data_IF_337656618443
#
_entry.id   IF_337656618443
#
_cell.length_a   1.000
_cell.length_b   1.000
_cell.length_c   1.000
_cell.angle_alpha   90.00
_cell.angle_beta   90.00
_cell.angle_gamma   90.00
#
_symmetry.space_group_name_H-M   'P 1'
#
loop_
_entity.id
_entity.type
_entity.pdbx_description
1 polymer ?
#
# COMPACT_ATOMS: atom_id res chain seq x y z
N UNK A 1 -18.60 8.65 -27.58
CA UNK A 1 -18.74 8.74 -26.69
C UNK A 1 -17.48 8.86 -26.05
N UNK A 2 -17.91 10.32 -25.21
CA UNK A 2 -16.44 10.60 -24.17
C UNK A 2 -16.76 9.61 -22.71
N UNK A 3 -15.86 8.28 -22.39
CA UNK A 3 -15.64 7.79 -21.30
C UNK A 3 -15.31 9.04 -20.20
N UNK A 4 -16.04 8.66 -19.34
CA UNK A 4 -15.97 9.91 -17.92
C UNK A 4 -14.76 9.52 -17.47
N UNK A 5 -13.67 10.69 -17.64
CA UNK A 5 -12.18 10.58 -17.13
C UNK A 5 -11.76 10.32 -15.64
N UNK A 6 -13.34 10.35 -15.12
CA UNK A 6 -13.26 9.97 -13.15
C UNK A 6 -13.87 8.76 -12.85
N UNK A 7 -14.38 7.98 -13.83
CA UNK A 7 -14.83 6.53 -13.28
C UNK A 7 -13.82 5.27 -13.25
N UNK A 8 -13.51 4.78 -12.40
CA UNK A 8 -12.96 4.14 -11.65
C UNK A 8 -12.93 2.59 -12.17
N UNK A 9 -14.13 2.26 -12.69
CA UNK A 9 -14.60 0.98 -13.59
C UNK A 9 -13.98 1.18 -15.01
N UNK A 10 -13.82 1.75 -15.58
CA UNK A 10 -13.90 2.58 -16.56
C UNK A 10 -12.01 2.50 -16.38
N UNK A 11 -11.35 2.88 -15.62
CA UNK A 11 -9.94 3.44 -15.55
C UNK A 11 -9.15 1.83 -15.44
N UNK A 12 -10.22 0.72 -14.73
CA UNK A 12 -10.16 -0.46 -14.29
C UNK A 12 -10.05 -1.55 -15.54
N UNK A 13 -10.62 -1.14 -16.57
CA UNK A 13 -11.38 -2.22 -17.98
C UNK A 13 -9.47 -2.76 -18.59
N UNK A 14 -9.49 -3.58 -18.28
CA UNK A 14 -8.83 -4.37 -19.32
C UNK A 14 -6.92 -4.47 -18.65
N UNK A 15 -7.40 -4.44 -17.01
CA UNK A 15 -6.09 -4.84 -16.20
C UNK A 15 -6.48 -6.33 -15.81
N UNK A 16 -5.33 -6.68 -15.63
CA UNK A 16 -5.59 -8.30 -15.24
C UNK A 16 -4.22 -8.55 -14.11
N UNK A 17 -4.42 -8.82 -12.93
CA UNK A 17 -3.56 -8.82 -11.63
C UNK A 17 -4.08 -10.08 -11.07
N UNK A 18 -3.53 -9.59 -9.76
CA UNK A 18 -3.92 -11.29 -8.63
C UNK A 18 -5.04 -10.91 -7.61
N UNK A 19 -5.78 -9.97 -8.19
CA UNK A 19 -6.71 -9.76 -7.32
C UNK A 19 -8.37 -9.46 -8.40
N UNK A 20 -9.55 -10.26 -7.87
CA UNK A 20 -10.86 -10.36 -8.55
C UNK A 20 -11.48 -9.14 -8.30
N UNK A 21 -10.92 -7.92 -7.79
CA UNK A 21 -11.92 -6.47 -7.58
C UNK A 21 -10.68 -5.86 -8.42
N UNK A 22 -11.06 -5.26 -9.96
CA UNK A 22 -10.44 -4.70 -10.81
C UNK A 22 -10.01 -3.03 -10.68
N UNK A 23 -10.74 -2.38 -9.45
CA UNK A 23 -10.12 -1.31 -8.72
C UNK A 23 -9.02 -1.61 -7.74
N UNK A 24 -8.95 -2.67 -7.02
CA UNK A 24 -7.98 -2.80 -6.21
C UNK A 24 -6.82 -3.24 -7.45
N UNK A 25 -6.54 -4.11 -8.43
CA UNK A 25 -5.57 -4.01 -9.52
C UNK A 25 -5.00 -2.92 -9.80
N UNK A 26 -6.01 -1.61 -10.24
CA UNK A 26 -5.75 -0.43 -11.00
C UNK A 26 -4.91 0.09 -9.65
N UNK A 27 -5.71 0.34 -8.61
CA UNK A 27 -4.67 1.05 -7.52
C UNK A 27 -3.06 0.47 -6.82
N UNK A 28 -3.36 -1.05 -6.95
CA UNK A 28 -1.95 -1.81 -7.29
C UNK A 28 -0.98 -1.25 -8.46
N UNK A 29 -1.08 -1.45 -9.50
CA UNK A 29 -0.66 -0.84 -10.65
C UNK A 29 -0.44 0.77 -10.77
N UNK A 30 -1.19 1.69 -10.04
CA UNK A 30 -0.69 3.02 -9.97
C UNK A 30 0.12 2.90 -8.75
N UNK A 31 0.05 2.22 -7.67
CA UNK A 31 0.99 2.54 -6.32
C UNK A 31 2.31 2.06 -6.67
N UNK A 32 2.70 0.92 -7.38
CA UNK A 32 3.57 0.08 -7.74
C UNK A 32 3.44 0.00 -9.16
N UNK A 33 4.13 0.40 -10.22
CA UNK A 33 4.21 0.30 -12.10
C UNK A 33 4.93 -1.23 -12.28
N UNK A 34 4.35 -1.83 -12.82
CA UNK A 34 5.08 -3.02 -13.04
C UNK A 34 6.04 -3.98 -12.10
N UNK A 35 5.57 -3.95 -10.77
CA UNK A 35 6.23 -4.16 -9.77
C UNK A 35 5.81 -5.79 -10.05
N UNK A 36 4.54 -6.25 -10.89
CA UNK A 36 4.72 -8.63 -11.09
C UNK A 36 5.47 -8.25 -12.00
N UNK A 37 6.58 -7.40 -12.68
CA UNK A 37 7.46 -8.16 -13.51
C UNK A 37 9.07 -7.81 -12.77
N UNK A 38 9.00 -7.42 -11.46
CA UNK A 38 10.11 -7.19 -10.56
C UNK A 38 10.74 -5.45 -11.01
N UNK A 39 10.02 -4.89 -11.79
CA UNK A 39 10.46 -3.28 -12.09
C UNK A 39 10.18 -2.59 -10.33
N UNK A 40 10.59 -1.42 -10.59
CA UNK A 40 10.67 -0.59 -8.82
C UNK A 40 10.42 0.86 -9.86
N UNK A 41 9.65 1.00 -10.52
CA UNK A 41 9.15 2.39 -10.80
C UNK A 41 8.41 3.20 -9.65
N UNK A 42 8.85 4.46 -9.43
CA UNK A 42 8.40 5.42 -8.38
C UNK A 42 6.41 5.08 -8.35
N UNK A 43 5.41 5.65 -7.36
CA UNK A 43 4.64 5.56 -7.92
C UNK A 43 3.71 7.01 -8.51
N UNK A 44 3.00 6.76 -9.25
CA UNK A 44 2.54 7.74 -10.07
C UNK A 44 1.09 8.43 -8.80
N UNK A 45 0.67 7.97 -7.76
CA UNK A 45 -0.19 8.07 -6.73
C UNK A 45 0.27 9.51 -5.83
N UNK A 46 -0.39 9.94 -5.41
CA UNK A 46 0.21 11.35 -4.23
C UNK A 46 -0.89 10.92 -3.27
N UNK A 47 -0.23 10.89 -2.01
CA UNK A 47 -0.98 10.84 -0.45
C UNK A 47 -1.04 12.45 -0.24
N UNK A 48 -2.54 12.40 -0.14
CA UNK A 48 -2.49 13.95 0.63
C UNK A 48 -3.50 13.66 1.53
N UNK A 49 -2.99 14.30 2.97
CA UNK A 49 -3.55 13.89 4.32
C UNK A 49 -5.16 14.93 4.25
N UNK A 50 -6.35 14.58 4.42
CA UNK A 50 -7.51 15.54 4.45
C UNK A 50 -7.79 15.47 5.69
N UNK A 51 -7.87 16.63 6.60
CA UNK A 51 -8.08 16.66 7.57
C UNK A 51 -9.66 16.32 8.00
N UNK A 52 -10.33 17.13 7.39
CA UNK A 52 -11.71 17.16 7.31
C UNK A 52 -12.58 15.44 6.60
N UNK A 53 -11.79 14.12 6.53
CA UNK A 53 -11.76 12.64 6.26
C UNK A 53 -11.31 11.94 7.39
N UNK A 54 -10.77 12.47 8.65
CA UNK A 54 -10.40 11.58 9.42
C UNK A 54 -11.67 11.27 9.69
N UNK A 55 -11.19 9.30 9.64
CA UNK A 55 -12.22 8.44 10.50
C UNK A 55 -11.51 8.46 12.27
N UNK A 56 -12.20 9.00 13.48
CA UNK A 56 -11.57 8.43 14.58
C UNK A 56 -12.19 6.96 14.65
N UNK A 57 -10.79 6.71 15.19
CA UNK A 57 -10.79 5.13 15.49
C UNK A 57 -10.00 4.91 16.77
N UNK A 58 -10.64 3.94 17.42
CA UNK A 58 -10.41 3.78 18.68
C UNK A 58 -9.05 2.17 19.00
N UNK A 59 -7.96 2.21 19.27
CA UNK A 59 -7.08 0.97 19.67
C UNK A 59 -7.65 0.10 20.60
N UNK A 60 -7.51 -0.98 21.02
CA UNK A 60 -7.76 -1.56 22.63
C UNK A 60 -6.78 -2.84 21.93
N UNK A 61 -5.99 -2.79 23.23
CA UNK A 61 -5.08 -3.52 22.97
C UNK A 61 -3.85 -3.70 24.04
N UNK A 62 -3.27 -4.01 24.69
CA UNK A 62 -1.84 -4.06 25.33
C UNK A 62 -0.95 -4.11 24.06
N UNK A 63 -0.16 -2.35 24.55
CA UNK A 63 0.89 -2.21 23.53
C UNK A 63 0.79 -0.62 22.90
N UNK A 64 1.24 -0.39 21.71
CA UNK A 64 1.12 0.57 21.09
C UNK A 64 0.52 0.45 19.35
N UNK A 65 -0.27 1.25 19.21
CA UNK A 65 -1.05 0.99 17.83
C UNK A 65 -0.17 0.49 16.92
N UNK A 66 -0.33 -0.73 15.78
CA UNK A 66 0.30 -0.95 14.86
C UNK A 66 1.30 -2.09 15.38
N UNK A 67 1.91 -2.69 14.35
CA UNK A 67 2.57 -4.01 14.67
C UNK A 67 1.98 -5.31 14.16
N UNK A 68 2.61 -6.46 14.67
CA UNK A 68 1.78 -7.64 14.90
C UNK A 68 0.98 -7.62 16.42
N UNK A 69 0.18 -8.15 15.89
CA UNK A 69 -0.97 -8.16 17.74
C UNK A 69 -0.45 -9.57 18.36
N UNK A 70 0.25 -10.56 17.91
CA UNK A 70 0.85 -11.59 18.04
C UNK A 70 1.80 -11.79 18.47
N UNK A 71 2.24 -12.93 19.50
CA UNK A 71 3.86 -12.96 19.84
C UNK A 71 4.57 -13.74 18.98
N UNK A 72 5.65 -13.17 18.40
CA UNK A 72 6.41 -13.71 17.38
C UNK A 72 7.68 -14.68 18.66
N UNK A 73 8.45 -15.57 17.64
CA UNK A 73 9.26 -15.86 18.63
C UNK A 73 10.32 -15.82 18.37
N UNK A 74 11.45 -15.10 19.04
CA UNK A 74 12.80 -14.52 18.58
C UNK A 74 13.44 -14.64 17.37
N UNK A 75 13.36 -15.87 16.80
CA UNK A 75 13.69 -16.11 15.63
C UNK A 75 12.89 -15.79 14.62
N UNK A 76 12.05 -15.34 14.31
CA UNK A 76 11.55 -15.42 13.38
C UNK A 76 11.33 -14.14 12.62
N UNK A 77 12.33 -13.90 11.24
CA UNK A 77 12.55 -12.42 10.29
C UNK A 77 11.18 -12.86 9.40
N UNK A 78 10.11 -11.74 9.94
CA UNK A 78 8.50 -11.88 9.29
C UNK A 78 8.64 -10.63 7.90
N UNK A 79 9.55 -10.15 7.91
CA UNK A 79 9.54 -8.73 7.19
C UNK A 79 10.29 -8.89 5.81
N UNK A 80 9.09 -9.17 4.94
CA UNK A 80 10.16 -8.73 3.71
C UNK A 80 10.18 -7.25 2.85
N UNK A 81 11.33 -7.29 2.67
CA UNK A 81 11.67 -5.83 1.76
C UNK A 81 11.13 -5.61 0.43
N UNK A 82 9.71 -6.76 0.47
CA UNK A 82 8.82 -6.40 -1.05
C UNK A 82 8.33 -5.43 -1.28
N UNK A 83 8.22 -4.56 -2.26
CA UNK A 83 7.03 -3.51 -2.52
C UNK A 83 5.35 -3.55 -1.90
N UNK A 84 5.25 -4.96 -1.90
CA UNK A 84 3.81 -5.50 -1.50
C UNK A 84 3.68 -5.26 -0.20
N UNK A 85 4.52 -5.12 0.66
CA UNK A 85 4.85 -5.21 2.12
C UNK A 85 4.80 -3.77 2.95
N UNK A 86 5.04 -2.73 1.71
CA UNK A 86 5.06 -1.29 1.80
C UNK A 86 4.13 -0.38 2.72
N UNK A 87 3.85 0.61 3.53
CA UNK A 87 2.60 1.12 3.68
C UNK A 87 2.16 2.29 2.62
N UNK A 88 1.45 2.68 2.42
CA UNK A 88 1.35 3.73 1.47
C UNK A 88 1.24 4.79 1.37
N UNK A 89 2.46 5.14 0.67
CA UNK A 89 3.41 7.11 0.92
C UNK A 89 4.26 6.64 1.92
N UNK A 90 5.07 5.47 2.29
CA UNK A 90 5.88 4.90 3.35
C UNK A 90 6.59 3.45 2.83
N UNK A 91 7.51 4.34 2.29
CA UNK A 91 8.48 3.06 1.83
C UNK A 91 9.16 2.57 2.88
N UNK A 92 9.54 1.32 3.62
CA UNK A 92 9.76 0.27 4.48
C UNK A 92 11.44 0.54 4.18
N UNK A 93 11.98 0.43 2.78
CA UNK A 93 13.49 1.15 2.82
C UNK A 93 13.93 2.12 3.61
N UNK A 94 13.12 3.02 3.30
CA UNK A 94 13.99 4.29 3.37
C UNK A 94 13.15 4.86 5.04
N UNK A 95 12.38 3.84 5.55
CA UNK A 95 12.07 4.22 6.83
C UNK A 95 13.07 3.39 7.35
N UNK A 96 13.90 2.23 7.11
CA UNK A 96 14.53 1.45 7.72
C UNK A 96 15.38 2.01 7.75
N UNK A 97 16.30 2.89 6.63
CA UNK A 97 17.34 3.47 6.67
C UNK A 97 17.51 5.08 7.66
N UNK A 98 16.08 5.54 7.77
CA UNK A 98 16.23 6.70 8.60
C UNK A 98 16.75 6.17 10.11
N UNK A 99 16.08 5.43 10.45
CA UNK A 99 16.44 4.78 11.95
C UNK A 99 17.69 4.08 11.83
N UNK A 100 18.41 3.82 11.23
CA UNK A 100 20.09 3.41 11.61
C UNK A 100 21.11 4.50 11.66
N UNK A 101 20.23 6.06 11.33
CA UNK A 101 21.25 7.24 12.12
C UNK A 101 20.74 7.38 13.29
#
# INVERSE_FOLDING_TARGET
MEKPKNDLQYLSEGLEGRSSNPVAVLFDTLLHPDADFGYDYPSVLHWKLEQHHYIPHLVLGKGPPGGAWHNMEGSMLTISFGNWMELPGLKFKDWVSSKRR
#
